data_IF_630817971487
#
_entry.id   IF_630817971487
#
_cell.length_a   1.000
_cell.length_b   1.000
_cell.length_c   1.000
_cell.angle_alpha   90.00
_cell.angle_beta   90.00
_cell.angle_gamma   90.00
#
_symmetry.space_group_name_H-M   'P 1'
#
loop_
_entity.id
_entity.type
_entity.pdbx_description
1 polymer ?
#
# COMPACT_ATOMS: atom_id res chain seq x y z
N UNK A 1 -1.70 -5.56 6.78
CA UNK A 1 -2.85 -5.62 8.05
C UNK A 1 -3.17 -4.01 8.05
N UNK A 2 -2.68 -3.31 7.32
CA UNK A 2 -3.72 -1.86 6.50
C UNK A 2 -4.96 -2.17 6.19
N UNK A 3 -4.92 -3.25 5.17
CA UNK A 3 -6.23 -3.46 4.35
C UNK A 3 -7.55 -3.85 5.60
N UNK A 4 -7.44 -4.52 7.13
CA UNK A 4 -8.28 -4.33 7.78
C UNK A 4 -8.16 -3.75 9.01
N UNK A 5 -7.27 -2.60 9.04
CA UNK A 5 -7.64 -1.73 10.06
C UNK A 5 -8.51 -0.60 9.64
N UNK A 6 -8.39 -0.39 7.97
CA UNK A 6 -9.19 1.20 7.81
C UNK A 6 -10.61 0.35 6.82
N UNK A 7 -10.68 -0.89 6.80
CA UNK A 7 -12.01 -1.54 5.62
C UNK A 7 -11.80 -0.98 3.91
N UNK A 8 -10.53 -0.43 3.59
CA UNK A 8 -10.34 -0.23 2.27
C UNK A 8 -10.63 -1.50 1.41
N UNK A 9 -11.73 -1.26 0.72
CA UNK A 9 -11.78 -2.61 -0.59
C UNK A 9 -10.41 -2.32 -1.78
N UNK A 10 -10.02 -3.14 -1.63
CA UNK A 10 -8.83 -3.41 -2.72
C UNK A 10 -9.59 -3.92 -3.91
N UNK A 11 -9.57 -3.02 -5.04
CA UNK A 11 -9.54 -3.36 -6.79
C UNK A 11 -8.34 -3.74 -7.25
N UNK A 12 -9.15 -4.50 -8.49
CA UNK A 12 -7.59 -5.13 -9.28
C UNK A 12 -6.82 -4.44 -10.66
N UNK A 13 -7.62 -2.87 -10.44
CA UNK A 13 -6.82 -2.29 -11.56
C UNK A 13 -6.29 -1.84 -11.69
N UNK A 14 -4.80 -1.97 -10.44
CA UNK A 14 -3.41 -1.60 -10.56
C UNK A 14 -2.68 -2.49 -10.89
N UNK A 15 -2.47 -3.18 -11.66
CA UNK A 15 -0.89 -3.67 -12.47
C UNK A 15 0.46 -3.89 -12.09
N UNK A 16 0.88 -4.67 -10.78
CA UNK A 16 1.64 -4.80 -9.68
C UNK A 16 2.93 -5.55 -10.95
N UNK A 17 3.88 -5.57 -11.25
CA UNK A 17 5.10 -6.56 -11.71
C UNK A 17 5.39 -7.49 -11.25
N UNK A 18 5.81 -7.39 -9.43
CA UNK A 18 6.28 -7.71 -8.92
C UNK A 18 5.06 -8.39 -7.98
N UNK A 19 4.05 -8.46 -7.99
CA UNK A 19 3.00 -8.95 -6.67
C UNK A 19 3.26 -10.42 -6.54
N UNK A 20 3.58 -11.23 -7.38
CA UNK A 20 3.92 -12.52 -7.46
C UNK A 20 5.26 -12.83 -6.39
N UNK A 21 6.01 -11.59 -6.03
CA UNK A 21 7.20 -11.86 -4.83
C UNK A 21 6.50 -11.43 -3.69
N UNK A 22 5.23 -10.81 -3.77
CA UNK A 22 4.65 -10.90 -2.21
C UNK A 22 4.23 -12.29 -1.90
N UNK A 23 3.65 -12.30 -0.36
CA UNK A 23 3.30 -13.43 0.52
C UNK A 23 1.84 -12.96 0.01
N UNK A 24 0.88 -14.17 -0.28
CA UNK A 24 0.12 -14.62 -0.59
C UNK A 24 -1.01 -13.21 0.50
N UNK A 25 -1.08 -13.05 1.48
CA UNK A 25 -1.58 -12.13 2.46
C UNK A 25 -1.17 -10.83 2.64
N UNK A 26 -0.52 -10.55 1.72
CA UNK A 26 0.25 -9.12 1.83
C UNK A 26 -0.55 -8.33 0.40
N UNK A 27 -0.98 -9.27 -0.84
CA UNK A 27 -1.16 -9.41 -1.93
C UNK A 27 -2.82 -8.07 -1.75
N UNK A 28 -3.24 -8.19 -1.03
CA UNK A 28 -4.21 -6.70 -1.25
C UNK A 28 -3.85 -6.17 -0.04
N UNK A 29 -3.09 -6.05 0.84
CA UNK A 29 -2.99 -4.73 1.78
C UNK A 29 -1.71 -4.28 0.44
N UNK A 30 -1.33 -4.42 -0.60
CA UNK A 30 -0.46 -3.82 -1.54
C UNK A 30 -1.22 -3.13 -2.28
N UNK A 31 -2.53 -3.59 -2.38
CA UNK A 31 -3.37 -2.97 -3.63
C UNK A 31 -4.23 -1.42 -2.93
N UNK A 32 -4.59 -2.14 -1.99
CA UNK A 32 -4.88 -0.93 -0.77
C UNK A 32 -4.43 0.06 -0.94
N UNK A 33 -2.50 -0.24 -0.70
CA UNK A 33 -2.00 1.09 -0.17
C UNK A 33 -1.62 1.78 -1.39
N UNK A 34 -1.71 0.93 -2.56
CA UNK A 34 -1.24 1.96 -3.85
C UNK A 34 -2.64 2.63 -4.53
N UNK A 35 -3.54 1.80 -4.19
CA UNK A 35 -5.10 2.41 -4.53
C UNK A 35 -5.44 4.02 -4.28
N UNK A 36 -4.91 3.89 -3.21
CA UNK A 36 -5.14 4.79 -1.74
C UNK A 36 -4.33 5.91 -2.02
N UNK A 37 -3.41 5.71 -2.57
CA UNK A 37 -1.91 6.45 -3.21
C UNK A 37 -1.29 6.83 -1.93
N UNK A 38 -1.62 6.01 -0.76
CA UNK A 38 -0.89 5.56 0.33
C UNK A 38 0.86 5.47 0.08
N UNK A 39 1.27 4.38 -0.52
CA UNK A 39 2.12 4.23 -1.07
C UNK A 39 2.43 4.23 -2.81
N UNK A 40 3.67 4.65 -3.38
CA UNK A 40 3.71 5.05 -5.07
C UNK A 40 5.07 3.75 -5.13
N UNK A 41 4.98 3.13 -5.68
CA UNK A 41 5.89 1.93 -6.52
C UNK A 41 6.83 2.61 -7.43
N UNK A 42 7.71 1.92 -8.03
CA UNK A 42 8.24 2.71 -8.96
C UNK A 42 8.70 1.76 -10.42
N UNK A 43 8.17 2.53 -11.48
CA UNK A 43 7.74 2.27 -12.67
C UNK A 43 7.28 0.48 -12.85
N UNK A 44 5.83 0.42 -12.41
CA UNK A 44 5.24 -0.55 -12.19
C UNK A 44 5.72 -1.76 -10.88
N UNK A 45 6.69 -1.27 -10.47
CA UNK A 45 6.93 -2.39 -8.98
C UNK A 45 6.70 -1.62 -7.92
N UNK A 46 6.69 -2.60 -7.44
CA UNK A 46 6.19 -2.33 -5.55
C UNK A 46 7.31 -2.37 -4.84
N UNK A 47 7.88 -3.81 -4.95
CA UNK A 47 9.14 -4.42 -4.17
C UNK A 47 8.70 -4.53 -2.87
N UNK A 48 7.97 -5.81 -2.90
CA UNK A 48 7.63 -5.72 -1.98
C UNK A 48 8.32 -6.90 -0.97
N UNK A 49 9.32 -7.00 -0.72
CA UNK A 49 11.08 -7.68 -0.29
C UNK A 49 11.51 -6.63 0.22
N UNK A 50 11.75 -5.22 -0.69
CA UNK A 50 12.80 -4.39 0.17
C UNK A 50 12.05 -4.10 1.50
N UNK A 51 13.33 -3.77 1.90
CA UNK A 51 13.01 -2.70 3.82
C UNK A 51 12.17 -1.29 3.65
N UNK A 52 11.45 -1.05 4.27
CA UNK A 52 11.34 -0.14 4.40
C UNK A 52 11.59 0.65 5.34
N UNK A 53 12.07 2.04 5.54
CA UNK A 53 12.65 3.02 5.92
C UNK A 53 11.65 3.51 6.97
N UNK A 54 12.30 4.03 7.97
CA UNK A 54 11.08 5.10 8.99
C UNK A 54 10.66 6.16 8.27
N UNK A 55 11.45 6.53 7.75
CA UNK A 55 10.60 7.76 6.87
C UNK A 55 9.53 7.33 6.10
N UNK A 56 9.57 6.40 4.70
CA UNK A 56 8.35 5.92 4.72
C UNK A 56 7.41 5.73 5.15
N UNK A 57 7.64 4.84 6.28
CA UNK A 57 6.89 4.65 7.33
C UNK A 57 5.95 5.88 8.00
N UNK A 58 6.94 6.64 8.34
CA UNK A 58 6.17 7.60 8.66
C UNK A 58 5.20 8.46 7.57
N UNK A 59 5.66 8.69 6.54
CA UNK A 59 5.12 9.55 5.54
C UNK A 59 3.81 8.75 5.29
N UNK A 60 3.17 7.33 5.10
CA UNK A 60 2.25 6.33 5.32
C UNK A 60 1.34 6.90 6.63
N UNK A 61 2.00 6.93 7.77
CA UNK A 61 0.82 7.45 9.00
C UNK A 61 0.53 8.47 8.55
N UNK A 62 0.78 9.53 8.12
CA UNK A 62 1.07 10.96 8.10
C UNK A 62 -0.08 10.98 7.09
N UNK A 63 -0.36 10.72 5.86
CA UNK A 63 -0.95 10.49 4.87
C UNK A 63 -2.16 9.70 4.95
N UNK A 64 -2.41 8.61 5.80
CA UNK A 64 -3.80 7.99 6.35
C UNK A 64 -4.24 8.72 7.30
N UNK A 65 -3.34 9.48 8.03
CA UNK A 65 -4.31 10.74 8.93
C UNK A 65 -5.22 11.75 8.33
N UNK A 66 -4.58 11.87 6.94
CA UNK A 66 -4.47 13.00 6.14
C UNK A 66 -6.38 12.64 5.46
N UNK A 67 -6.17 11.64 5.05
CA UNK A 67 -7.47 11.09 4.20
C UNK A 67 -8.44 11.44 5.49
N UNK A 68 -8.16 10.29 6.68
CA UNK A 68 -9.22 10.16 7.62
C UNK A 68 -10.05 11.40 7.98
N UNK A 69 -9.36 13.00 8.05
CA UNK A 69 -9.53 13.94 8.58
C UNK A 69 -10.71 14.55 7.23
N UNK A 70 -10.23 14.67 5.97
CA UNK A 70 -10.69 14.60 4.59
C UNK A 70 -12.15 14.16 4.36
N UNK A 71 -12.94 13.04 5.20
CA UNK A 71 -14.12 12.62 5.19
C UNK A 71 -14.75 12.88 6.27
#
# INVERSE_FOLDING_TARGET
MLQRALSYQASSDVCVNDIIEASVWAVPSIYAVMENGLMIGDNGYFFPKQYVTREMAAAVVVRVYEQDIAD
#
